data_IF_046704072200
#
_entry.id   IF_046704072200
#
_cell.length_a   1.000
_cell.length_b   1.000
_cell.length_c   1.000
_cell.angle_alpha   90.00
_cell.angle_beta   90.00
_cell.angle_gamma   90.00
#
_symmetry.space_group_name_H-M   'P 1'
#
loop_
_entity.id
_entity.type
_entity.pdbx_description
1 polymer ?
#
# COMPACT_ATOMS: atom_id res chain seq x y z
N UNK A 1 10.37 9.14 -15.92
CA UNK A 1 9.36 10.39 -15.99
C UNK A 1 9.69 10.98 -14.85
N UNK A 2 9.36 12.65 -15.20
CA UNK A 2 9.26 13.56 -13.71
C UNK A 2 7.92 13.86 -13.13
N UNK A 3 8.15 13.66 -12.13
CA UNK A 3 7.00 13.98 -11.32
C UNK A 3 6.94 14.82 -10.03
N UNK A 4 5.62 16.17 -9.97
CA UNK A 4 5.74 17.05 -8.45
C UNK A 4 4.55 16.51 -8.04
N UNK A 5 4.78 16.13 -6.39
CA UNK A 5 3.45 15.61 -6.03
C UNK A 5 3.41 16.90 -4.94
N UNK A 6 2.19 17.14 -4.67
CA UNK A 6 1.83 18.23 -3.65
C UNK A 6 0.60 17.28 -3.04
N UNK A 7 1.02 16.74 -1.30
CA UNK A 7 -0.24 16.36 -0.63
C UNK A 7 -0.28 17.60 0.69
N UNK A 8 -1.67 17.80 1.10
CA UNK A 8 -2.18 18.71 1.71
C UNK A 8 -3.13 17.99 2.57
N UNK A 9 -2.83 17.81 3.49
CA UNK A 9 -3.80 16.92 4.97
C UNK A 9 -4.29 18.21 5.65
N UNK A 10 -5.65 18.47 6.32
CA UNK A 10 -5.81 19.59 7.08
C UNK A 10 -7.01 19.11 8.07
N UNK A 11 -6.53 18.91 9.40
CA UNK A 11 -6.99 18.57 10.25
C UNK A 11 -7.65 19.96 11.08
N UNK A 12 -8.97 19.88 11.27
CA UNK A 12 -9.91 21.05 12.02
C UNK A 12 -10.38 20.23 13.19
N UNK A 13 -9.96 20.78 14.15
CA UNK A 13 -10.50 20.17 15.62
C UNK A 13 -11.53 21.15 15.93
N UNK A 14 -12.87 20.23 16.65
CA UNK A 14 -13.89 21.15 17.34
C UNK A 14 -13.76 22.02 17.98
N UNK A 15 -12.69 21.73 18.72
CA UNK A 15 -11.87 22.61 20.20
C UNK A 15 -10.13 22.36 19.84
N UNK A 16 -9.63 23.49 20.33
CA UNK A 16 -8.18 23.34 20.23
C UNK A 16 -7.43 22.19 21.31
N UNK A 17 -6.49 21.44 20.54
CA UNK A 17 -5.86 20.60 20.91
C UNK A 17 -4.66 21.22 21.19
N UNK A 18 -4.00 20.70 22.77
CA UNK A 18 -3.63 21.09 23.60
C UNK A 18 -1.95 20.51 23.59
N UNK A 19 -1.75 19.26 23.10
CA UNK A 19 -0.96 18.90 22.70
C UNK A 19 -1.03 17.67 21.93
N UNK A 20 -0.19 17.56 20.42
CA UNK A 20 -0.69 16.84 19.84
C UNK A 20 0.71 15.84 19.19
N UNK A 21 0.63 14.50 18.75
CA UNK A 21 2.21 13.79 18.69
C UNK A 21 1.33 12.60 17.10
N UNK A 22 2.37 13.09 16.34
CA UNK A 22 2.47 12.83 14.79
C UNK A 22 3.57 11.98 14.25
N UNK A 23 3.21 10.54 13.37
CA UNK A 23 4.34 10.01 12.82
C UNK A 23 3.84 10.19 11.09
N UNK A 24 4.36 10.93 10.52
CA UNK A 24 4.27 10.95 9.10
C UNK A 24 5.28 10.11 8.23
N UNK A 25 4.48 9.75 7.16
CA UNK A 25 4.96 8.75 6.49
C UNK A 25 4.51 9.34 5.09
N UNK A 26 5.03 10.77 5.05
CA UNK A 26 4.86 11.30 3.53
C UNK A 26 6.11 11.55 2.38
N UNK A 27 7.26 11.48 3.01
CA UNK A 27 8.23 11.67 2.42
C UNK A 27 8.50 9.94 1.22
N UNK A 28 8.74 10.18 0.10
CA UNK A 28 8.72 8.49 -0.81
C UNK A 28 10.05 8.26 -0.49
N UNK A 29 9.78 7.06 -0.37
CA UNK A 29 11.31 6.54 0.01
C UNK A 29 11.95 6.19 -1.75
N UNK A 30 13.06 6.26 -2.04
CA UNK A 30 14.17 5.81 -2.91
C UNK A 30 14.46 4.72 -3.28
N UNK A 31 14.21 3.80 -4.36
CA UNK A 31 14.82 2.27 -4.79
C UNK A 31 15.10 2.63 -6.63
N UNK A 32 15.09 0.99 -6.67
CA UNK A 32 15.67 1.08 -8.07
C UNK A 32 15.17 1.80 -9.17
N UNK A 33 14.00 1.78 -9.60
CA UNK A 33 12.64 2.59 -9.86
C UNK A 33 12.42 3.93 -9.70
N UNK A 34 12.50 4.34 -9.03
CA UNK A 34 12.23 5.61 -8.20
C UNK A 34 13.34 6.53 -7.25
N UNK A 35 13.18 7.98 -7.98
CA UNK A 35 14.35 8.50 -7.16
C UNK A 35 13.76 9.82 -7.13
N UNK A 36 13.73 9.87 -5.19
CA UNK A 36 12.91 11.09 -4.36
C UNK A 36 14.35 11.44 -4.73
N UNK A 37 14.33 12.78 -5.39
CA UNK A 37 15.24 13.60 -5.71
C UNK A 37 15.05 14.94 -4.83
N UNK A 38 13.69 15.43 -4.45
CA UNK A 38 13.74 16.70 -3.42
C UNK A 38 12.19 15.97 -2.50
N UNK A 39 12.42 16.21 -1.34
CA UNK A 39 10.76 16.53 -0.55
C UNK A 39 10.94 17.32 0.17
N UNK A 40 10.17 17.60 0.42
CA UNK A 40 9.94 18.95 1.66
C UNK A 40 8.43 18.95 2.32
N UNK A 41 8.58 18.19 3.98
CA UNK A 41 7.50 18.41 4.77
C UNK A 41 7.29 19.91 5.88
N UNK A 42 6.17 20.83 5.04
CA UNK A 42 5.96 22.05 6.33
C UNK A 42 4.76 21.65 7.56
N UNK A 43 4.78 22.13 8.35
CA UNK A 43 3.77 21.63 9.44
C UNK A 43 3.28 23.10 9.99
N UNK A 44 1.81 23.45 10.25
CA UNK A 44 1.39 24.30 11.00
C UNK A 44 0.10 23.75 11.93
N UNK A 45 0.41 24.31 13.16
CA UNK A 45 1.95 25.51 13.75
C UNK A 45 2.91 24.22 13.58
N UNK A 46 3.95 25.25 13.70
CA UNK A 46 5.42 24.70 13.98
C UNK A 46 5.45 23.52 15.20
N UNK A 47 5.92 22.49 15.00
CA UNK A 47 6.70 21.83 15.79
C UNK A 47 7.50 21.85 17.31
N UNK A 48 7.11 21.78 17.95
CA UNK A 48 8.41 21.88 18.99
C UNK A 48 9.57 20.71 19.29
N UNK A 49 8.89 19.81 18.88
CA UNK A 49 9.75 18.47 18.53
C UNK A 49 9.74 17.99 16.99
N UNK A 50 10.68 17.40 16.28
CA UNK A 50 10.97 17.21 14.85
C UNK A 50 11.40 16.53 14.80
N UNK A 51 11.65 14.82 14.14
CA UNK A 51 12.82 14.15 13.92
C UNK A 51 12.66 13.37 12.98
N UNK A 52 13.84 13.02 11.76
CA UNK A 52 13.77 12.69 10.93
C UNK A 52 14.60 10.88 11.08
N UNK A 53 13.29 10.08 10.28
CA UNK A 53 14.12 8.80 10.63
C UNK A 53 13.57 7.57 9.35
N UNK A 54 13.93 6.56 9.84
CA UNK A 54 13.31 5.00 8.78
C UNK A 54 12.53 4.12 9.60
N UNK A 55 11.63 3.58 9.60
CA UNK A 55 10.55 2.75 10.26
C UNK A 55 11.86 1.32 9.56
N UNK A 56 10.86 0.29 10.56
CA UNK A 56 11.39 -1.00 10.45
C UNK A 56 12.11 -1.85 9.27
N UNK A 57 10.69 -1.12 8.17
CA UNK A 57 10.87 -1.81 6.70
C UNK A 57 11.65 -0.63 5.58
N UNK A 58 12.64 0.17 6.40
CA UNK A 58 13.08 1.21 5.69
C UNK A 58 12.51 2.56 4.82
N UNK A 59 11.14 2.87 5.66
CA UNK A 59 10.05 3.52 4.85
C UNK A 59 10.45 5.20 5.51
N UNK A 60 10.80 6.35 5.06
CA UNK A 60 11.24 7.61 5.68
C UNK A 60 9.81 7.86 6.47
N UNK A 61 10.01 8.15 7.97
CA UNK A 61 9.30 9.12 8.85
C UNK A 61 9.76 9.99 9.28
N UNK A 62 8.73 11.21 9.63
CA UNK A 62 9.06 12.38 10.66
C UNK A 62 8.41 12.10 11.76
N UNK A 63 8.53 12.36 13.07
CA UNK A 63 8.09 12.13 14.12
C UNK A 63 7.58 13.75 14.32
N UNK A 64 6.57 14.27 15.27
CA UNK A 64 6.31 15.71 14.78
C UNK A 64 5.73 15.59 16.57
N UNK A 65 5.85 16.04 17.69
CA UNK A 65 5.36 16.69 18.40
C UNK A 65 4.85 18.26 18.42
N UNK A 66 4.05 18.68 18.85
CA UNK A 66 3.36 20.47 18.64
C UNK A 66 2.86 20.53 20.16
N UNK A 67 3.03 21.14 21.06
CA UNK A 67 3.19 21.61 22.36
C UNK A 67 2.24 23.35 22.32
N UNK A 68 1.92 24.19 21.26
CA UNK A 68 1.01 24.68 21.02
C UNK A 68 -0.95 24.46 20.89
N UNK A 69 -1.60 25.46 21.77
CA UNK A 69 -2.69 25.09 21.48
C UNK A 69 -3.23 25.47 20.68
N UNK A 70 -3.76 24.48 19.32
CA UNK A 70 -4.26 24.92 18.31
C UNK A 70 -5.40 24.54 17.22
N UNK A 71 -6.37 25.07 17.04
CA UNK A 71 -7.46 24.62 16.26
C UNK A 71 -7.74 23.54 15.43
N UNK A 72 -6.51 23.92 14.64
CA UNK A 72 -5.94 23.50 12.81
C UNK A 72 -4.68 22.77 13.16
N UNK A 73 -4.66 21.83 12.48
CA UNK A 73 -3.05 21.05 12.16
C UNK A 73 -3.29 21.01 10.65
N UNK A 74 -2.11 21.74 9.85
CA UNK A 74 -1.97 21.50 8.33
C UNK A 74 -0.70 21.17 7.65
N UNK A 75 -0.61 19.91 7.69
CA UNK A 75 1.00 19.25 7.16
C UNK A 75 0.57 19.52 5.50
N UNK A 76 1.31 19.87 5.21
CA UNK A 76 1.67 19.89 3.54
C UNK A 76 3.99 19.53 3.03
N UNK A 77 3.45 18.43 2.24
CA UNK A 77 4.24 17.49 1.79
C UNK A 77 4.74 17.80 0.20
N UNK A 78 6.18 18.28 -0.61
CA UNK A 78 6.09 18.88 -1.92
C UNK A 78 7.19 18.07 -2.34
N UNK A 79 6.69 17.40 -2.63
CA UNK A 79 7.73 16.43 -3.66
C UNK A 79 8.07 16.20 -5.13
N UNK A 80 9.44 16.18 -5.86
CA UNK A 80 9.87 16.13 -7.16
C UNK A 80 10.33 14.85 -7.14
N UNK A 81 9.83 13.72 -8.02
CA UNK A 81 10.39 12.44 -7.61
C UNK A 81 10.81 12.11 -9.41
N UNK A 82 12.19 11.10 -9.62
CA UNK A 82 12.35 10.69 -10.91
C UNK A 82 11.57 8.71 -10.83
N UNK A 83 10.38 8.53 -11.50
CA UNK A 83 10.23 7.49 -11.55
C UNK A 83 10.41 6.67 -13.03
N UNK A 84 11.40 6.18 -12.88
CA UNK A 84 11.77 4.37 -14.34
C UNK A 84 10.75 3.81 -14.87
N UNK A 85 10.76 3.83 -16.31
CA UNK A 85 9.41 3.25 -16.62
C UNK A 85 9.12 1.57 -16.19
N UNK A 86 8.22 1.05 -15.44
CA UNK A 86 8.28 -0.61 -14.96
C UNK A 86 8.56 -1.14 -16.22
N UNK A 87 9.12 -2.66 -16.56
CA UNK A 87 9.16 -3.32 -17.29
C UNK A 87 7.31 -4.23 -17.27
N UNK A 88 7.08 -4.75 -17.87
CA UNK A 88 6.10 -5.66 -17.61
C UNK A 88 5.79 -6.49 -17.15
N UNK A 89 5.26 -7.11 -16.43
CA UNK A 89 5.07 -8.00 -15.38
C UNK A 89 5.34 -9.23 -15.90
N UNK A 90 6.38 -10.18 -15.53
CA UNK A 90 6.51 -11.50 -16.12
C UNK A 90 5.72 -12.62 -15.71
N UNK A 91 4.49 -12.53 -16.03
CA UNK A 91 3.37 -13.14 -15.31
C UNK A 91 3.50 -14.77 -15.63
N UNK A 92 4.41 -15.43 -16.45
CA UNK A 92 5.03 -16.79 -16.86
C UNK A 92 6.32 -16.96 -16.10
N UNK A 93 6.81 -16.38 -15.96
CA UNK A 93 8.67 -16.42 -15.76
C UNK A 93 8.47 -16.62 -14.02
N UNK A 94 7.16 -16.56 -13.45
CA UNK A 94 7.08 -17.28 -11.72
C UNK A 94 7.53 -18.87 -11.66
N UNK A 95 8.07 -19.13 -10.58
CA UNK A 95 7.85 -20.75 -10.08
C UNK A 95 5.87 -20.79 -9.85
N UNK A 96 5.51 -22.00 -9.97
CA UNK A 96 3.93 -22.11 -9.71
C UNK A 96 4.21 -21.80 -8.01
N UNK A 97 2.83 -21.82 -7.99
CA UNK A 97 2.91 -20.93 -6.07
C UNK A 97 3.10 -21.62 -5.39
N UNK A 98 2.75 -23.30 -5.56
CA UNK A 98 2.98 -23.91 -4.61
C UNK A 98 4.60 -24.38 -4.48
N UNK A 99 5.31 -24.35 -4.99
CA UNK A 99 6.86 -24.55 -4.94
C UNK A 99 7.09 -23.57 -3.97
N UNK A 100 6.71 -21.87 -4.66
CA UNK A 100 7.47 -20.78 -3.76
C UNK A 100 6.62 -20.71 -2.22
N UNK A 101 5.75 -21.39 -2.01
CA UNK A 101 5.58 -21.39 -0.29
C UNK A 101 6.49 -22.95 0.06
N UNK A 102 6.48 -23.34 -0.47
CA UNK A 102 7.28 -24.58 0.09
C UNK A 102 9.20 -24.30 -0.09
N UNK A 103 9.21 -23.87 -1.16
CA UNK A 103 10.73 -22.91 -0.97
C UNK A 103 10.13 -22.20 -0.11
N UNK A 104 9.80 -21.22 0.48
CA UNK A 104 9.98 -19.93 1.77
C UNK A 104 9.81 -20.59 2.71
N UNK A 105 9.41 -22.27 3.04
CA UNK A 105 9.38 -22.54 4.44
C UNK A 105 10.82 -23.23 4.71
N UNK A 106 11.55 -23.32 3.85
CA UNK A 106 13.05 -24.03 4.09
C UNK A 106 14.07 -23.01 3.59
N UNK A 107 13.50 -21.72 3.14
CA UNK A 107 14.85 -20.90 2.83
C UNK A 107 16.02 -20.15 3.78
N UNK A 108 17.01 -20.42 3.68
CA UNK A 108 17.29 -19.60 4.36
C UNK A 108 18.49 -18.42 3.89
N UNK A 109 17.92 -18.10 2.75
CA UNK A 109 18.49 -17.06 1.96
C UNK A 109 17.60 -15.58 2.58
N UNK A 110 18.11 -14.47 2.74
CA UNK A 110 18.34 -13.40 3.37
C UNK A 110 17.27 -12.39 2.83
N UNK A 111 17.08 -12.36 1.74
CA UNK A 111 15.49 -11.89 0.81
C UNK A 111 14.60 -12.93 0.93
N UNK A 112 14.37 -14.27 1.13
CA UNK A 112 13.23 -15.11 0.98
C UNK A 112 12.70 -15.12 2.43
N UNK A 113 13.55 -15.19 3.68
CA UNK A 113 13.63 -15.05 4.64
C UNK A 113 13.32 -13.61 5.23
N UNK A 114 13.52 -12.12 4.57
CA UNK A 114 12.48 -10.97 4.75
C UNK A 114 11.74 -11.28 4.44
N UNK A 115 11.30 -11.80 3.16
CA UNK A 115 9.89 -12.23 2.83
C UNK A 115 8.42 -12.59 3.10
N UNK A 116 9.04 -13.87 4.08
CA UNK A 116 8.57 -14.77 4.97
C UNK A 116 7.19 -13.50 5.91
N UNK A 117 7.87 -12.70 6.44
CA UNK A 117 7.41 -11.60 8.15
C UNK A 117 6.25 -11.31 7.09
N UNK A 118 5.99 -10.89 5.44
CA UNK A 118 4.73 -10.75 4.91
C UNK A 118 3.82 -12.17 4.87
N UNK A 119 3.69 -12.95 4.95
CA UNK A 119 2.83 -14.28 5.06
C UNK A 119 1.66 -14.00 6.55
N UNK A 120 1.86 -13.43 7.31
CA UNK A 120 1.44 -13.33 8.47
C UNK A 120 0.47 -12.24 8.81
N UNK A 121 -0.71 -12.52 9.72
CA UNK A 121 -1.61 -11.43 10.22
C UNK A 121 -0.71 -10.06 10.37
N UNK A 122 -1.14 -8.95 10.59
CA UNK A 122 -1.29 -7.89 11.01
C UNK A 122 -2.18 -7.06 11.36
N UNK A 123 -2.30 -5.67 12.08
CA UNK A 123 -3.31 -5.31 12.54
C UNK A 123 -4.72 -5.06 11.91
N UNK A 124 -4.66 -4.96 10.59
CA UNK A 124 -5.57 -4.37 9.31
C UNK A 124 -5.92 -5.88 8.52
N UNK A 125 -5.21 -7.06 8.89
CA UNK A 125 -5.18 -8.04 7.49
C UNK A 125 -5.07 -9.40 8.85
N UNK A 126 -6.29 -9.86 8.97
CA UNK A 126 -6.65 -11.26 9.47
C UNK A 126 -6.22 -11.95 8.87
N UNK A 127 -6.08 -13.57 8.27
CA UNK A 127 -6.21 -14.51 7.22
C UNK A 127 -7.01 -15.16 7.61
N UNK A 128 -8.43 -15.65 7.20
CA UNK A 128 -9.20 -16.84 7.63
C UNK A 128 -9.47 -17.62 6.51
N UNK A 129 -10.58 -18.78 6.86
CA UNK A 129 -10.94 -19.57 5.93
C UNK A 129 -11.92 -18.86 4.37
N UNK A 130 -12.62 -17.92 4.55
CA UNK A 130 -13.26 -16.94 3.79
C UNK A 130 -12.17 -16.36 2.68
N UNK A 131 -11.07 -15.91 3.24
CA UNK A 131 -10.15 -15.52 2.10
C UNK A 131 -9.40 -16.69 1.25
N UNK A 132 -9.42 -18.13 2.08
CA UNK A 132 -8.46 -18.80 0.87
C UNK A 132 -9.66 -19.10 0.01
N UNK A 133 -10.72 -19.53 0.63
CA UNK A 133 -11.83 -19.93 -0.29
C UNK A 133 -12.41 -19.03 -1.61
N UNK A 134 -11.95 -17.80 -1.15
CA UNK A 134 -12.42 -16.76 -2.43
C UNK A 134 -11.47 -16.48 -3.15
N UNK A 135 -9.77 -16.81 -3.01
CA UNK A 135 -8.46 -16.68 -3.55
C UNK A 135 -8.12 -18.10 -4.05
N UNK A 136 -8.69 -19.43 -3.53
CA UNK A 136 -8.16 -20.86 -4.30
C UNK A 136 -8.21 -21.17 -5.76
N UNK A 137 -9.35 -20.42 -6.25
CA UNK A 137 -9.77 -20.51 -7.79
C UNK A 137 -8.76 -19.82 -8.38
N UNK A 138 -8.54 -18.79 -8.13
CA UNK A 138 -7.23 -17.71 -9.24
C UNK A 138 -6.10 -19.12 -9.16
N UNK A 139 -5.87 -20.04 -7.85
CA UNK A 139 -4.51 -21.03 -7.58
C UNK A 139 -4.65 -22.22 -7.84
N UNK A 140 -4.95 -22.63 -9.67
CA UNK A 140 -5.25 -24.23 -9.47
C UNK A 140 -3.38 -24.45 -9.74
N UNK A 141 -3.60 -26.10 -9.84
CA UNK A 141 -2.38 -26.60 -9.39
C UNK A 141 -1.20 -25.97 -10.46
N UNK A 142 0.00 -26.03 -10.06
CA UNK A 142 0.67 -25.29 -11.04
C UNK A 142 0.63 -24.33 -12.11
N UNK A 143 -0.15 -23.52 -11.25
CA UNK A 143 -0.23 -21.78 -12.03
C UNK A 143 0.97 -21.17 -11.37
N UNK A 144 1.92 -20.61 -12.18
CA UNK A 144 2.72 -19.07 -12.22
C UNK A 144 2.48 -18.35 -10.81
N UNK A 145 3.14 -17.99 -9.82
CA UNK A 145 2.59 -17.04 -8.99
C UNK A 145 2.10 -16.29 -9.47
N UNK A 146 2.54 -15.39 -10.23
CA UNK A 146 2.35 -13.74 -10.77
C UNK A 146 1.53 -14.31 -11.55
N UNK A 147 0.82 -15.10 -12.62
CA UNK A 147 -0.24 -15.45 -13.16
C UNK A 147 -1.25 -15.63 -12.51
N UNK A 148 -1.46 -15.86 -11.03
CA UNK A 148 -2.24 -16.04 -10.15
C UNK A 148 -2.89 -14.97 -9.01
N UNK A 149 -1.43 -14.20 -9.07
CA UNK A 149 -2.19 -12.62 -8.80
C UNK A 149 -2.85 -11.85 -9.68
N UNK A 150 -2.08 -11.75 -10.61
CA UNK A 150 -2.63 -11.34 -11.69
C UNK A 150 -4.62 -11.31 -12.07
N UNK A 151 -4.92 -12.50 -11.87
CA UNK A 151 -6.18 -13.10 -11.72
C UNK A 151 -7.03 -12.23 -10.84
N UNK A 152 -6.19 -12.70 -9.70
CA UNK A 152 -6.69 -12.28 -8.51
C UNK A 152 -7.35 -10.81 -8.19
N UNK A 153 -6.41 -10.19 -9.16
CA UNK A 153 -6.36 -8.57 -9.06
C UNK A 153 -7.60 -8.23 -10.36
N UNK A 154 -7.39 -8.85 -11.23
CA UNK A 154 -8.61 -9.03 -12.15
C UNK A 154 -10.51 -9.21 -11.56
N UNK A 155 -10.06 -10.65 -10.79
CA UNK A 155 -11.23 -10.94 -10.41
C UNK A 155 -11.74 -9.64 -9.39
N UNK A 156 -10.84 -9.30 -8.12
CA UNK A 156 -11.53 -8.58 -7.71
C UNK A 156 -12.06 -6.95 -8.27
N UNK A 157 -11.15 -6.54 -9.11
CA UNK A 157 -11.71 -5.19 -9.83
C UNK A 157 -12.97 -5.78 -10.92
N UNK A 158 -13.40 -7.52 -11.17
CA UNK A 158 -14.88 -7.43 -11.57
C UNK A 158 -15.89 -7.35 -10.69
N UNK A 159 -15.14 -7.96 -10.00
CA UNK A 159 -16.62 -8.86 -8.29
C UNK A 159 -16.78 -7.68 -7.68
N UNK A 160 -16.24 -6.30 -7.20
CA UNK A 160 -16.15 -5.12 -6.08
C UNK A 160 -16.29 -4.17 -6.77
N UNK A 161 -17.08 -3.70 -5.87
CA UNK A 161 -17.26 -2.24 -6.93
C UNK A 161 -16.55 -0.97 -5.52
N UNK A 162 -16.07 -0.29 -6.22
CA UNK A 162 -15.15 1.28 -5.85
C UNK A 162 -16.64 2.14 -5.59
N UNK A 163 -16.83 2.49 -3.88
CA UNK A 163 -17.99 3.26 -3.61
C UNK A 163 -16.85 4.13 -2.82
N UNK A 164 -17.05 5.36 -1.89
CA UNK A 164 -16.77 5.92 -1.17
C UNK A 164 -17.46 6.01 -0.06
N UNK A 165 -17.31 5.90 1.21
CA UNK A 165 -17.58 6.54 2.88
C UNK A 165 -18.52 4.98 2.94
N UNK A 166 -18.08 3.74 2.11
CA UNK A 166 -18.62 2.48 3.14
C UNK A 166 -18.07 1.78 3.86
N UNK A 167 -16.86 2.25 3.97
CA UNK A 167 -15.80 1.44 5.00
C UNK A 167 -15.34 2.76 5.84
N UNK A 168 -14.48 2.16 7.26
CA UNK A 168 -13.63 2.86 7.84
C UNK A 168 -12.42 2.51 7.63
N UNK A 169 -10.96 3.22 8.20
CA UNK A 169 -9.21 2.75 8.17
C UNK A 169 -9.97 1.23 9.38
N UNK A 170 -10.77 0.69 9.94
CA UNK A 170 -10.75 -0.33 10.97
C UNK A 170 -12.02 -1.28 10.05
N UNK A 171 -12.05 -0.71 8.85
CA UNK A 171 -13.26 -1.96 8.54
C UNK A 171 -12.48 -3.81 8.40
N UNK A 172 -12.97 -4.69 8.66
CA UNK A 172 -12.59 -5.83 8.67
C UNK A 172 -12.49 -6.39 7.24
N UNK A 173 -11.50 -6.97 7.05
CA UNK A 173 -11.08 -7.96 5.47
C UNK A 173 -12.53 -8.27 5.44
N UNK A 174 -13.13 -9.42 5.93
CA UNK A 174 -14.09 -9.87 5.40
C UNK A 174 -15.33 -9.17 5.87
N UNK A 175 -15.87 -7.93 6.22
CA UNK A 175 -16.99 -7.07 5.56
C UNK A 175 -16.68 -6.96 4.39
N UNK A 176 -15.39 -6.56 3.77
CA UNK A 176 -15.30 -5.92 2.31
C UNK A 176 -15.83 -7.11 1.62
N UNK A 177 -15.11 -8.31 1.86
CA UNK A 177 -15.55 -9.65 1.28
C UNK A 177 -17.18 -10.13 1.15
N UNK A 178 -17.95 -9.78 2.32
CA UNK A 178 -19.09 -9.92 2.04
C UNK A 178 -19.73 -8.76 1.34
N UNK A 179 -19.49 -7.16 1.52
CA UNK A 179 -20.44 -6.68 0.88
C UNK A 179 -20.30 -6.42 -0.58
N UNK A 180 -18.66 -6.80 -0.77
CA UNK A 180 -18.58 -5.93 -1.98
C UNK A 180 -18.04 -4.76 -2.55
N UNK A 181 -18.15 -4.13 -1.49
CA UNK A 181 -17.20 -2.63 -1.60
C UNK A 181 -16.56 -2.13 -0.78
N UNK A 182 -15.76 -1.39 -1.21
CA UNK A 182 -15.26 -0.54 -0.65
C UNK A 182 -13.87 0.58 -1.45
N UNK A 183 -13.05 1.09 -0.81
CA UNK A 183 -12.22 1.96 -1.63
C UNK A 183 -10.38 0.74 -1.91
N UNK A 184 -9.70 1.39 -2.88
CA UNK A 184 -8.25 1.14 -2.96
C UNK A 184 -7.64 0.18 -1.49
N UNK A 185 -7.73 0.83 -0.34
CA UNK A 185 -7.42 0.43 0.81
C UNK A 185 -8.10 -0.85 1.36
N UNK A 186 -9.27 -1.11 1.14
CA UNK A 186 -9.79 -2.15 1.36
C UNK A 186 -9.36 -3.37 0.32
N UNK A 187 -9.68 -3.34 -1.18
CA UNK A 187 -9.15 -4.06 -1.85
C UNK A 187 -7.69 -4.45 -2.22
N UNK A 188 -6.77 -3.73 -1.71
CA UNK A 188 -5.26 -3.84 -0.78
C UNK A 188 -5.44 -4.76 0.27
N UNK A 189 -6.32 -4.72 0.71
CA UNK A 189 -6.15 -5.32 2.32
C UNK A 189 -6.69 -6.75 2.00
N UNK A 190 -7.65 -6.99 1.15
CA UNK A 190 -8.24 -8.35 1.08
C UNK A 190 -7.68 -9.35 0.10
N UNK A 191 -6.68 -8.44 -0.90
CA UNK A 191 -5.65 -9.11 -1.72
C UNK A 191 -4.50 -9.84 -1.17
N UNK A 192 -4.29 -9.09 -0.07
CA UNK A 192 -2.97 -9.65 0.87
C UNK A 192 -3.49 -10.24 1.52
N UNK A 193 -4.55 -10.32 2.38
CA UNK A 193 -5.11 -11.90 3.13
C UNK A 193 -5.42 -12.71 2.26
N UNK A 194 -6.09 -12.72 1.17
CA UNK A 194 -6.03 -13.90 0.48
C UNK A 194 -4.75 -14.33 -0.20
N UNK A 195 -3.55 -13.48 -0.52
CA UNK A 195 -2.69 -14.34 -0.98
C UNK A 195 -1.85 -14.54 0.35
N UNK A 196 -1.79 -14.04 1.66
CA UNK A 196 -1.60 -14.51 2.91
C UNK A 196 -2.07 -15.86 2.74
N UNK A 197 -3.53 -16.20 2.86
CA UNK A 197 -3.82 -17.40 3.14
C UNK A 197 -3.03 -18.81 2.15
N UNK A 198 -2.81 -18.36 1.31
CA UNK A 198 -1.84 -19.93 0.71
C UNK A 198 -0.87 -19.68 1.22
N UNK A 199 0.14 -18.43 2.44
CA UNK A 199 1.22 -18.71 2.45
C UNK A 199 2.26 -17.88 1.34
N UNK A 200 1.71 -17.22 0.54
CA UNK A 200 2.60 -16.63 -0.07
C UNK A 200 2.46 -14.83 0.55
N UNK A 201 4.32 -14.38 0.06
CA UNK A 201 4.14 -13.11 0.79
C UNK A 201 3.62 -12.15 0.37
N UNK A 202 3.34 -11.07 0.54
CA UNK A 202 2.37 -9.93 0.17
C UNK A 202 1.95 -8.18 0.96
N UNK A 203 2.50 -7.62 0.82
CA UNK A 203 2.80 -6.38 1.89
C UNK A 203 2.22 -5.15 0.82
N UNK A 204 1.50 -4.59 1.74
CA UNK A 204 0.65 -3.13 1.25
C UNK A 204 1.76 -1.64 0.87
N UNK A 205 1.21 -1.25 -0.50
CA UNK A 205 1.68 -0.61 -0.84
C UNK A 205 1.21 0.82 -0.91
N UNK A 206 1.64 2.07 -0.14
CA UNK A 206 1.03 3.58 -0.24
C UNK A 206 1.83 4.32 -1.17
N UNK A 207 0.97 4.94 -1.61
CA UNK A 207 1.63 6.37 -2.89
C UNK A 207 0.75 7.06 -3.65
N UNK A 208 1.25 7.63 -5.25
CA UNK A 208 0.21 8.48 -5.69
C UNK A 208 0.17 8.20 -6.84
N UNK A 209 -1.28 8.12 -7.47
CA UNK A 209 -1.17 7.97 -8.57
C UNK A 209 -1.51 9.20 -9.80
N UNK A 210 -0.89 9.11 -10.76
CA UNK A 210 -1.52 9.81 -11.81
C UNK A 210 -2.64 9.40 -12.25
N UNK A 211 -4.02 10.03 -12.56
CA UNK A 211 -5.12 9.47 -13.45
C UNK A 211 -5.30 10.61 -14.80
N UNK A 212 -5.21 10.25 -15.83
CA UNK A 212 -5.54 11.03 -16.78
C UNK A 212 -7.60 10.63 -17.12
N UNK A 213 -8.08 12.00 -16.49
CA UNK A 213 -9.52 12.00 -16.89
C UNK A 213 -10.02 11.63 -17.96
N UNK A 214 -11.12 10.53 -18.47
CA UNK A 214 -11.50 10.72 -20.25
C UNK A 214 -11.99 12.53 -20.60
N UNK A 215 -11.63 12.15 -21.74
CA UNK A 215 -12.15 13.55 -22.41
C UNK A 215 -13.55 14.05 -22.05
N UNK A 216 -13.10 15.63 -21.84
CA UNK A 216 -14.59 16.30 -20.96
C UNK A 216 -14.60 16.77 -19.93
N UNK A 217 -13.94 15.37 -18.50
CA UNK A 217 -13.93 16.17 -17.28
C UNK A 217 -12.90 16.93 -16.60
N UNK A 218 -13.17 17.24 -15.78
CA UNK A 218 -12.42 17.99 -15.37
C UNK A 218 -11.06 17.54 -14.57
N UNK A 219 -9.85 17.59 -14.95
CA UNK A 219 -9.11 17.21 -13.85
C UNK A 219 -8.83 16.71 -12.34
N UNK A 220 -9.75 16.35 -11.87
CA UNK A 220 -9.57 16.63 -10.17
C UNK A 220 -8.06 17.16 -9.51
N UNK A 221 -7.79 18.39 -8.90
CA UNK A 221 -7.13 18.87 -8.34
C UNK A 221 -7.35 18.19 -6.44
N UNK A 222 -6.93 16.94 -6.35
CA UNK A 222 -6.72 16.46 -5.31
C UNK A 222 -7.47 15.56 -5.09
N UNK A 223 -8.67 14.69 -6.29
CA UNK A 223 -9.35 13.51 -6.15
C UNK A 223 -8.33 12.06 -6.76
N UNK A 224 -7.53 12.51 -7.07
CA UNK A 224 -6.87 11.78 -7.64
C UNK A 224 -5.43 11.48 -6.30
N UNK A 225 -6.28 10.53 -5.16
CA UNK A 225 -5.86 10.43 -4.32
C UNK A 225 -4.66 9.51 -3.63
N UNK A 226 -3.62 10.04 -2.63
CA UNK A 226 -3.20 8.58 -2.10
C UNK A 226 -3.79 7.46 -2.40
N UNK A 227 -2.99 6.30 -3.03
CA UNK A 227 -3.60 4.98 -3.44
C UNK A 227 -2.82 4.15 -2.82
N UNK A 228 -3.62 2.86 -2.61
CA UNK A 228 -3.17 1.48 -2.19
C UNK A 228 -3.05 0.58 -3.41
N UNK A 229 -2.31 -0.30 -3.10
CA UNK A 229 -2.18 -1.55 -4.04
C UNK A 229 -1.34 -2.18 -3.55
N UNK A 230 -0.71 -3.46 -4.20
CA UNK A 230 -0.39 -5.18 -3.00
C UNK A 230 1.02 -5.14 -4.18
N UNK A 231 2.51 -5.35 -3.52
CA UNK A 231 3.27 -6.39 -3.91
C UNK A 231 3.56 -7.94 -3.48
N UNK A 232 3.20 -8.08 -4.37
CA UNK A 232 3.96 -9.69 -3.99
C UNK A 232 5.24 -10.70 -4.12
N UNK A 233 5.96 -11.12 -3.21
CA UNK A 233 6.98 -11.82 -3.19
C UNK A 233 7.25 -13.08 -4.27
N UNK A 234 8.19 -13.00 -5.36
CA UNK A 234 8.42 -14.09 -6.11
C UNK A 234 10.12 -14.10 -6.17
N UNK A 235 10.93 -15.43 -5.38
CA UNK A 235 11.48 -15.73 -5.79
C UNK A 235 11.99 -16.10 -7.06
N UNK A 236 13.41 -15.13 -7.23
CA UNK A 236 14.32 -14.55 -7.92
C UNK A 236 13.85 -13.20 -8.69
N UNK A 237 12.83 -12.58 -8.62
CA UNK A 237 11.96 -11.82 -9.13
C UNK A 237 12.11 -10.90 -8.23
N UNK A 238 11.80 -10.57 -7.25
CA UNK A 238 11.41 -10.21 -6.01
C UNK A 238 10.12 -9.33 -5.76
N UNK A 239 9.77 -8.12 -5.35
CA UNK A 239 8.88 -8.04 -5.00
C UNK A 239 8.06 -7.34 -6.26
N UNK A 240 6.98 -7.49 -6.68
CA UNK A 240 6.23 -7.17 -7.91
C UNK A 240 4.79 -6.56 -7.63
N UNK A 241 4.96 -5.58 -8.35
CA UNK A 241 3.55 -4.75 -7.77
C UNK A 241 2.40 -4.87 -8.99
N UNK A 242 1.09 -5.06 -8.05
CA UNK A 242 0.07 -5.12 -8.98
C UNK A 242 -1.15 -4.30 -8.92
#
# INVERSE_FOLDING_TARGET
MMYQVTHRTTFAYTQPVAISHHVLRLTPRSHPRQHCLRSTVTVDPTPSVRSEGEDYFGNPMTHLTIQTPHPQLIVEAKTLVEVLKPDPIPLDQSPPWEQVVQQLQSSLDFPNLEAQQFMYDSPYITIDDATYDFVRECFPSGRPLLAGVMELTSRIFEEFTYEGGVTEVSTPVRDVLTSRKGVCQDFAHLEIAALRSLGLPARYISGYLLTHPPEGQEKLVGADASHAWVAAWSPGLGWVDF
#
